data_IF_895387982286
#
_entry.id   IF_895387982286
#
_cell.length_a   1.000
_cell.length_b   1.000
_cell.length_c   1.000
_cell.angle_alpha   90.00
_cell.angle_beta   90.00
_cell.angle_gamma   90.00
#
_symmetry.space_group_name_H-M   'P 1'
#
loop_
_entity.id
_entity.type
_entity.pdbx_description
1 polymer ?
#
# COMPACT_ATOMS: atom_id res chain seq x y z
N UNK A 1 -30.96 -11.09 -6.83
CA UNK A 1 -30.54 -10.57 -6.78
C UNK A 1 -30.21 -10.54 -6.20
N UNK A 2 -30.01 -10.24 -5.97
CA UNK A 2 -29.56 -9.54 -5.17
C UNK A 2 -28.53 -9.30 -5.27
N UNK A 3 -28.42 -9.11 -6.08
CA UNK A 3 -27.69 -8.92 -5.80
C UNK A 3 -27.11 -7.62 -5.62
N UNK A 4 -27.91 -7.30 -5.65
CA UNK A 4 -27.77 -6.01 -5.49
C UNK A 4 -27.01 -5.72 -4.64
N UNK A 5 -27.12 -6.88 -3.19
CA UNK A 5 -26.18 -6.40 -1.86
C UNK A 5 -24.61 -6.00 -2.70
N UNK A 6 -24.10 -6.73 -3.41
CA UNK A 6 -23.18 -6.97 -4.20
C UNK A 6 -22.68 -5.37 -4.73
N UNK A 7 -23.88 -5.09 -5.36
CA UNK A 7 -23.39 -3.76 -6.42
C UNK A 7 -23.13 -2.52 -5.29
N UNK A 8 -23.61 -2.77 -3.88
CA UNK A 8 -23.29 -1.79 -2.92
C UNK A 8 -21.88 -1.85 -2.44
N UNK A 9 -20.98 -3.17 -2.89
CA UNK A 9 -19.78 -2.87 -2.06
C UNK A 9 -18.75 -3.06 -3.68
N UNK A 10 -18.52 -1.80 -4.07
CA UNK A 10 -17.88 -2.02 -5.91
C UNK A 10 -16.59 -1.94 -5.60
N UNK A 11 -15.42 -2.41 -5.76
CA UNK A 11 -14.29 -2.82 -5.40
C UNK A 11 -13.68 -2.01 -6.15
N UNK A 12 -12.90 -1.07 -6.02
CA UNK A 12 -12.25 -0.11 -7.20
C UNK A 12 -10.76 -0.79 -7.74
N UNK A 13 -10.05 -0.43 -8.74
CA UNK A 13 -9.07 -1.09 -9.30
C UNK A 13 -8.18 -0.32 -8.60
N UNK A 14 -8.09 0.87 -7.91
CA UNK A 14 -6.88 1.72 -7.15
C UNK A 14 -6.21 0.77 -6.38
N UNK A 15 -5.13 1.82 -6.86
CA UNK A 15 -3.64 1.22 -6.40
C UNK A 15 -3.43 1.99 -4.54
N UNK A 16 -3.45 1.73 -3.23
CA UNK A 16 -3.26 2.16 -2.34
C UNK A 16 -1.72 2.51 -1.95
N UNK A 17 -1.35 3.68 -1.96
CA UNK A 17 0.43 3.64 -1.87
C UNK A 17 0.62 4.16 -0.57
N UNK A 18 0.94 3.03 0.60
CA UNK A 18 0.85 3.37 2.11
C UNK A 18 2.66 3.79 2.19
N UNK A 19 2.63 4.82 2.76
CA UNK A 19 4.15 5.04 3.15
C UNK A 19 4.83 6.30 4.14
N UNK A 20 5.62 6.01 4.65
CA UNK A 20 6.15 6.99 6.08
C UNK A 20 6.34 8.58 5.38
N UNK A 21 6.20 9.27 6.51
CA UNK A 21 6.43 10.94 6.11
C UNK A 21 7.56 11.00 5.80
N UNK A 22 8.96 10.42 6.11
CA UNK A 22 9.95 10.66 5.58
C UNK A 22 10.23 9.81 4.20
N UNK A 23 8.94 9.02 3.72
CA UNK A 23 9.55 9.04 2.31
C UNK A 23 8.44 9.43 1.01
N UNK A 24 8.11 10.59 1.51
CA UNK A 24 6.94 11.36 0.53
C UNK A 24 7.81 11.37 -1.14
N UNK A 25 9.19 11.84 -0.68
CA UNK A 25 9.64 11.52 -2.22
C UNK A 25 9.31 10.68 -3.34
N UNK A 26 10.44 9.58 -2.59
CA UNK A 26 10.29 8.46 -3.58
C UNK A 26 8.76 8.09 -3.59
N UNK A 27 7.54 8.23 -2.12
CA UNK A 27 6.36 7.25 -2.66
C UNK A 27 5.53 8.44 -3.96
N UNK A 28 6.33 10.13 -4.01
CA UNK A 28 5.67 10.62 -5.16
C UNK A 28 6.25 9.85 -6.53
N UNK A 29 7.23 9.69 -6.44
CA UNK A 29 8.09 9.32 -7.45
C UNK A 29 7.24 8.28 -8.06
N UNK A 30 7.30 7.49 -7.39
CA UNK A 30 6.31 6.14 -7.19
C UNK A 30 5.30 6.13 -7.85
N UNK A 31 4.14 6.70 -7.55
CA UNK A 31 3.29 7.25 -7.71
C UNK A 31 3.08 7.63 -9.03
N UNK A 32 3.61 8.92 -9.66
CA UNK A 32 4.05 9.50 -10.88
C UNK A 32 3.98 8.24 -11.57
N UNK A 33 5.22 7.16 -11.90
CA UNK A 33 5.18 5.99 -12.51
C UNK A 33 4.04 5.48 -12.89
N UNK A 34 3.14 5.09 -11.67
CA UNK A 34 2.57 3.93 -11.95
C UNK A 34 1.19 5.05 -12.80
N UNK A 35 1.25 6.06 -12.96
CA UNK A 35 -0.27 7.15 -13.20
C UNK A 35 0.08 7.20 -14.43
N UNK A 36 1.64 6.99 -15.05
CA UNK A 36 1.69 7.37 -16.38
C UNK A 36 1.64 6.02 -17.20
N UNK A 37 1.51 5.08 -16.21
CA UNK A 37 1.32 3.84 -16.23
C UNK A 37 -0.42 3.64 -16.77
N UNK A 38 -0.84 3.97 -16.83
CA UNK A 38 -2.52 4.60 -16.88
C UNK A 38 -2.95 3.97 -14.81
N UNK A 39 -2.40 3.70 -14.24
CA UNK A 39 -3.11 3.45 -12.88
C UNK A 39 -4.12 4.13 -12.06
N UNK A 40 -4.53 3.95 -11.60
CA UNK A 40 -5.73 5.31 -10.49
C UNK A 40 -4.43 4.77 -9.48
N UNK A 41 -3.79 5.86 -8.69
CA UNK A 41 -3.38 5.32 -7.34
C UNK A 41 -3.88 6.68 -6.30
N UNK A 42 -4.03 5.87 -5.35
CA UNK A 42 -4.49 7.23 -4.12
C UNK A 42 -3.41 7.14 -3.27
N UNK A 43 -2.87 8.41 -3.35
CA UNK A 43 -1.44 8.68 -2.68
C UNK A 43 -2.10 10.31 -1.96
N UNK A 44 -1.82 10.04 -0.71
CA UNK A 44 -2.51 10.82 0.06
C UNK A 44 -1.03 11.28 1.08
N UNK A 45 -1.55 12.84 1.49
CA UNK A 45 -0.27 12.68 2.43
C UNK A 45 -1.22 12.98 3.82
N UNK A 46 -1.14 11.79 4.21
CA UNK A 46 -2.12 11.94 5.19
C UNK A 46 -1.79 12.70 6.60
N UNK A 47 -0.12 12.40 6.34
CA UNK A 47 0.22 13.03 7.99
C UNK A 47 -0.10 14.88 8.28
N UNK A 48 -0.43 15.43 6.87
CA UNK A 48 -1.13 16.59 6.83
C UNK A 48 -2.60 16.88 7.80
N UNK A 49 -3.08 15.34 7.57
CA UNK A 49 -4.65 16.06 8.43
C UNK A 49 -4.58 14.41 9.44
N UNK A 50 -6.11 15.44 10.31
CA UNK A 50 -6.00 14.46 11.36
C UNK A 50 -7.65 14.37 11.59
N UNK A 51 -7.91 13.60 12.40
CA UNK A 51 -9.54 13.89 13.01
C UNK A 51 -10.14 12.81 12.16
N UNK A 52 -11.34 12.18 13.13
CA UNK A 52 -12.35 11.16 12.63
C UNK A 52 -12.80 11.11 11.11
N UNK A 53 -12.81 12.32 10.76
CA UNK A 53 -13.48 12.11 8.98
C UNK A 53 -12.51 11.24 8.51
N UNK A 54 -11.14 12.05 8.58
CA UNK A 54 -9.84 11.56 7.90
C UNK A 54 -9.43 10.14 8.21
N UNK A 55 -9.53 9.23 9.30
CA UNK A 55 -9.78 8.14 9.66
C UNK A 55 -10.97 7.51 9.12
N UNK A 56 -11.73 7.69 8.68
CA UNK A 56 -13.15 6.82 8.12
C UNK A 56 -12.45 6.88 6.38
N UNK A 57 -11.73 8.19 6.15
CA UNK A 57 -11.90 7.91 4.64
C UNK A 57 -10.76 6.88 4.26
N UNK A 58 -9.63 7.22 5.32
CA UNK A 58 -8.68 5.84 5.60
C UNK A 58 -8.60 4.93 5.48
N UNK A 59 -9.91 4.62 6.20
CA UNK A 59 -10.34 2.70 6.44
C UNK A 59 -11.00 2.46 5.29
N UNK A 60 -12.23 3.49 4.75
CA UNK A 60 -12.68 3.00 3.59
C UNK A 60 -11.98 2.91 2.25
N UNK A 61 -10.69 3.72 1.69
CA UNK A 61 -10.03 3.15 0.49
C UNK A 61 -9.41 1.95 1.09
N UNK A 62 -9.04 1.60 2.26
CA UNK A 62 -8.36 0.54 2.03
C UNK A 62 -8.98 -0.58 2.14
N UNK A 63 -10.61 -0.50 2.24
CA UNK A 63 -11.47 -1.32 2.64
C UNK A 63 -11.50 -2.14 0.84
N UNK A 64 -11.33 -0.69 -0.46
CA UNK A 64 -12.29 -0.72 -1.50
C UNK A 64 -10.93 -0.76 -2.10
N UNK A 65 -9.80 -0.16 -2.06
CA UNK A 65 -8.51 -0.28 -3.22
C UNK A 65 -8.59 -1.95 -3.82
N UNK A 66 -7.89 -1.98 -5.10
CA UNK A 66 -7.90 -3.05 -5.65
C UNK A 66 -6.53 -3.93 -5.21
N UNK A 67 -5.70 -2.51 -4.53
CA UNK A 67 -4.06 -3.13 -4.61
C UNK A 67 -3.60 -2.66 -3.27
N UNK A 68 -3.12 -3.12 -2.77
CA UNK A 68 -2.27 -1.91 -1.48
C UNK A 68 -0.78 -2.52 -1.83
N UNK A 69 -0.14 -1.20 -1.73
CA UNK A 69 1.43 -1.11 -1.86
C UNK A 69 1.91 -0.53 -0.96
N UNK A 70 2.28 -1.31 0.22
CA UNK A 70 3.39 -0.65 1.41
C UNK A 70 4.92 -0.58 1.01
N UNK A 71 5.33 0.45 1.39
CA UNK A 71 6.39 1.41 0.68
C UNK A 71 7.56 0.77 2.15
N UNK A 72 8.03 -0.02 2.13
CA UNK A 72 8.96 -0.38 2.86
C UNK A 72 10.15 0.39 3.24
N UNK A 73 10.95 0.69 4.01
CA UNK A 73 11.96 1.69 4.44
C UNK A 73 12.78 1.80 5.07
N UNK A 74 13.97 2.83 5.31
CA UNK A 74 14.75 2.86 6.54
C UNK A 74 13.46 3.55 7.34
N UNK A 75 13.12 4.52 7.16
CA UNK A 75 11.85 5.38 7.84
C UNK A 75 10.92 4.37 8.56
N UNK A 76 10.21 3.61 7.74
CA UNK A 76 9.24 3.11 8.43
C UNK A 76 10.00 1.79 9.27
N UNK A 77 10.80 1.28 8.94
CA UNK A 77 11.86 0.42 10.03
C UNK A 77 12.16 1.07 11.63
N UNK A 78 12.75 2.49 11.52
CA UNK A 78 13.04 3.44 12.83
C UNK A 78 11.60 3.99 13.59
N UNK A 79 10.63 4.46 12.69
CA UNK A 79 9.40 4.45 13.38
C UNK A 79 8.53 3.95 13.97
N UNK A 80 8.53 3.51 15.46
CA UNK A 80 7.28 2.55 16.15
C UNK A 80 5.61 3.30 15.81
N UNK A 81 6.03 4.23 15.25
CA UNK A 81 4.68 5.00 15.13
C UNK A 81 4.11 5.67 14.11
N UNK A 82 3.03 5.45 13.51
CA UNK A 82 3.01 6.78 12.12
C UNK A 82 1.49 6.04 11.71
N UNK A 83 0.88 6.42 11.15
CA UNK A 83 -0.63 6.40 10.32
C UNK A 83 -0.04 5.12 9.47
N UNK A 84 1.07 4.82 8.28
CA UNK A 84 1.56 3.82 7.35
C UNK A 84 1.27 2.28 8.94
N UNK A 85 1.57 2.69 10.11
CA UNK A 85 1.24 1.35 10.92
C UNK A 85 -0.30 0.90 10.72
N UNK A 86 -1.03 1.53 10.80
CA UNK A 86 -2.47 1.62 10.78
C UNK A 86 -2.42 1.21 9.67
N UNK A 87 -2.43 1.68 8.93
CA UNK A 87 -2.53 1.27 7.05
C UNK A 87 -2.21 -0.02 6.98
N UNK A 88 -1.15 -0.67 7.59
CA UNK A 88 -0.18 -1.65 7.17
C UNK A 88 -1.56 -3.16 7.94
N UNK A 89 -2.29 -2.73 9.25
CA UNK A 89 -2.89 -3.26 9.63
C UNK A 89 -4.20 -3.14 9.29
N UNK A 90 -4.59 -2.42 8.34
CA UNK A 90 -5.84 -2.54 8.11
C UNK A 90 -5.96 -2.87 6.99
N UNK A 91 -5.16 -3.30 6.37
CA UNK A 91 -4.57 -4.09 5.25
C UNK A 91 -4.45 -5.91 5.25
N UNK A 92 -3.47 -5.85 6.07
CA UNK A 92 -3.31 -6.76 6.70
C UNK A 92 -4.87 -7.49 6.96
N UNK A 93 -5.77 -6.98 7.96
CA UNK A 93 -7.08 -7.41 7.88
C UNK A 93 -7.99 -7.61 6.96
N UNK A 94 -7.97 -7.01 5.98
CA UNK A 94 -8.39 -7.33 4.76
C UNK A 94 -7.93 -8.52 4.01
N UNK A 95 -6.83 -8.88 4.04
CA UNK A 95 -5.75 -9.68 3.07
C UNK A 95 -6.64 -10.53 3.46
N UNK A 96 -6.85 -11.25 4.95
CA UNK A 96 -7.31 -12.52 5.38
C UNK A 96 -8.42 -12.79 5.31
N UNK A 97 -9.57 -11.84 4.36
CA UNK A 97 -10.60 -12.34 4.49
C UNK A 97 -10.55 -12.60 2.52
N UNK A 98 -9.77 -12.52 2.23
CA UNK A 98 -9.42 -13.24 0.51
C UNK A 98 -8.96 -14.00 0.86
N UNK A 99 -8.77 -15.50 -0.54
CA UNK A 99 -8.40 -16.48 -0.77
C UNK A 99 -6.87 -16.02 -0.77
N UNK A 100 -6.41 -17.28 -0.41
CA UNK A 100 -5.05 -16.52 -0.67
C UNK A 100 -4.03 -16.54 -2.22
N UNK A 101 -4.02 -16.74 -2.84
CA UNK A 101 -3.65 -16.87 -4.31
C UNK A 101 -3.97 -15.04 -4.85
N UNK A 102 -4.85 -14.62 -4.26
CA UNK A 102 -5.45 -13.31 -4.53
C UNK A 102 -4.95 -12.45 -4.39
N UNK A 103 -4.01 -11.45 -5.74
CA UNK A 103 -2.57 -10.52 -5.51
C UNK A 103 -3.19 -9.65 -4.34
N UNK A 104 -3.16 -9.01 -3.66
CA UNK A 104 -3.75 -7.87 -2.85
C UNK A 104 -2.69 -6.78 -2.40
N UNK A 105 -1.63 -8.01 -1.60
CA UNK A 105 -0.56 -7.24 -0.84
C UNK A 105 0.56 -6.92 -1.90
N UNK A 106 1.24 -5.87 -1.57
CA UNK A 106 2.70 -5.59 -2.81
C UNK A 106 3.90 -5.43 -2.53
N UNK A 107 4.28 -5.42 -1.76
CA UNK A 107 5.21 -5.07 -0.85
C UNK A 107 6.41 -4.52 -1.35
N UNK A 108 6.58 -3.09 -1.71
CA UNK A 108 7.99 -2.41 -2.24
C UNK A 108 8.98 -2.02 -1.24
N UNK A 109 10.41 -2.36 -1.22
CA UNK A 109 11.40 -2.03 -0.55
C UNK A 109 12.35 -0.45 -1.41
N UNK A 110 12.46 0.04 -0.41
CA UNK A 110 13.13 1.22 -1.36
C UNK A 110 14.75 1.37 -0.53
N UNK A 111 14.80 0.31 0.19
CA UNK A 111 15.93 0.61 0.99
C UNK A 111 16.62 -0.73 1.35
N UNK A 112 17.66 -1.15 1.67
CA UNK A 112 18.46 -2.46 1.83
C UNK A 112 18.31 -2.91 3.04
N UNK A 113 17.13 -3.40 2.99
CA UNK A 113 16.65 -4.32 4.19
C UNK A 113 16.33 -5.66 4.64
N UNK A 114 16.94 -6.44 4.89
CA UNK A 114 16.55 -7.97 5.20
C UNK A 114 15.28 -7.80 5.27
N UNK A 115 14.42 -9.09 4.85
CA UNK A 115 13.00 -9.37 4.98
C UNK A 115 12.90 -9.80 6.21
N UNK A 116 13.90 -10.79 6.67
CA UNK A 116 13.77 -11.34 7.91
C UNK A 116 13.90 -10.26 8.97
N UNK A 117 14.27 -9.39 9.01
CA UNK A 117 14.76 -8.46 9.97
C UNK A 117 13.56 -7.45 10.00
N UNK A 118 12.49 -7.46 9.20
CA UNK A 118 11.69 -5.97 8.43
C UNK A 118 11.06 -6.14 9.92
N UNK A 119 10.45 -5.12 10.16
CA UNK A 119 9.22 -5.19 11.48
C UNK A 119 7.87 -4.62 10.20
N UNK A 120 7.03 -5.68 9.57
CA UNK A 120 6.06 -5.89 9.22
C UNK A 120 5.34 -6.60 9.79
N UNK A 121 4.20 -6.77 8.89
CA UNK A 121 2.64 -7.83 9.51
C UNK A 121 3.64 -8.81 8.65
N UNK A 122 3.27 -10.09 8.90
CA UNK A 122 3.98 -11.31 8.58
C UNK A 122 3.33 -11.77 7.13
N UNK A 123 2.05 -11.14 7.34
CA UNK A 123 1.59 -11.24 5.39
C UNK A 123 2.47 -10.77 4.18
N UNK A 124 3.43 -9.40 4.91
CA UNK A 124 3.79 -9.18 4.05
C UNK A 124 5.34 -9.84 3.80
N UNK A 125 5.74 -10.91 4.52
CA UNK A 125 6.54 -11.72 4.40
C UNK A 125 6.27 -12.65 4.01
N UNK A 126 4.93 -13.03 3.36
CA UNK A 126 4.37 -14.64 2.35
C UNK A 126 4.45 -13.65 1.28
N UNK A 127 4.75 -12.87 0.61
CA UNK A 127 4.73 -12.01 -0.44
C UNK A 127 5.93 -11.82 -0.76
N UNK A 128 6.03 -12.11 -2.26
CA UNK A 128 7.23 -11.58 -3.19
C UNK A 128 7.33 -10.28 -2.89
N UNK A 129 8.31 -9.57 -2.54
CA UNK A 129 9.01 -7.80 -2.33
C UNK A 129 9.36 -7.55 -3.81
N UNK A 130 9.10 -6.22 -4.17
CA UNK A 130 9.80 -5.81 -5.65
C UNK A 130 10.34 -4.54 -4.58
N UNK A 131 12.22 -4.28 -5.37
CA UNK A 131 12.68 -3.95 -4.78
C UNK A 131 13.24 -2.38 -5.81
N UNK A 132 12.73 -1.47 -5.35
CA UNK A 132 13.27 -0.50 -6.29
C UNK A 132 14.82 0.06 -5.03
N UNK A 133 15.55 0.44 -5.22
CA UNK A 133 16.55 0.48 -4.83
C UNK A 133 17.27 2.08 -4.69
N UNK A 134 17.04 2.63 -5.99
CA UNK A 134 17.76 3.60 -5.87
C UNK A 134 15.81 4.61 -6.20
N UNK A 135 14.94 4.67 -5.89
CA UNK A 135 14.03 4.79 -5.79
C UNK A 135 13.29 5.21 -7.28
N UNK A 136 13.54 4.68 -8.26
CA UNK A 136 13.39 4.87 -9.23
C UNK A 136 12.66 3.30 -9.66
N UNK A 137 11.15 3.70 -10.69
CA UNK A 137 10.43 2.81 -10.90
C UNK A 137 10.06 2.75 -12.14
N UNK A 138 11.10 1.49 -12.77
CA UNK A 138 11.47 1.26 -13.98
C UNK A 138 10.67 0.52 -14.88
N UNK A 139 10.17 1.31 -15.96
CA UNK A 139 9.12 0.69 -16.83
C UNK A 139 8.91 -0.24 -16.84
N UNK A 140 10.45 -1.63 -17.54
CA UNK A 140 9.42 -2.48 -17.66
C UNK A 140 9.23 -3.25 -16.67
N UNK A 141 9.43 -2.94 -15.45
CA UNK A 141 8.92 -3.45 -13.84
C UNK A 141 7.67 -4.64 -14.12
N UNK A 142 6.80 -3.39 -13.94
CA UNK A 142 5.21 -4.08 -14.41
C UNK A 142 4.60 -4.79 -15.28
N UNK A 143 5.42 -5.28 -16.88
CA UNK A 143 4.98 -5.62 -17.14
C UNK A 143 4.95 -7.73 -17.13
N UNK A 144 5.70 -7.41 -15.93
CA UNK A 144 6.12 -9.05 -15.78
C UNK A 144 4.70 -9.84 -15.05
#
# INVERSE_FOLDING_TARGET
MIEAGATAVKKSSAIFLSYSSGDADAARRICEALREAGLEVWFDQSELRSGDAWDASIRRQIKECGLFVPVISNSTQEREEGYFRLEWKLATDRSFLMADDKAFLFPVVIDNIPEHLARVPDRFRERQWTKLLDHRFLPCLPTK
#
